data_IF_345837418080
#
_entry.id   IF_345837418080
#
_cell.length_a   1.000
_cell.length_b   1.000
_cell.length_c   1.000
_cell.angle_alpha   90.00
_cell.angle_beta   90.00
_cell.angle_gamma   90.00
#
_symmetry.space_group_name_H-M   'P 1'
#
loop_
_entity.id
_entity.type
_entity.pdbx_description
1 polymer ?
#
# COMPACT_ATOMS: atom_id res chain seq x y z
N UNK A 1 21.73 17.92 -20.62
CA UNK A 1 20.18 18.09 -20.77
C UNK A 1 19.55 16.93 -21.37
N UNK A 2 19.35 15.66 -20.45
CA UNK A 2 19.24 14.67 -21.68
C UNK A 2 18.37 13.56 -21.39
N UNK A 3 18.94 12.71 -20.01
CA UNK A 3 18.30 11.63 -19.45
C UNK A 3 17.02 11.92 -18.51
N UNK A 4 16.97 12.98 -17.74
CA UNK A 4 15.53 12.85 -17.31
C UNK A 4 14.65 13.64 -18.14
N UNK A 5 14.42 14.21 -19.17
CA UNK A 5 13.86 14.48 -19.88
C UNK A 5 13.42 13.60 -20.82
N UNK A 6 14.14 12.52 -21.34
CA UNK A 6 13.64 11.59 -22.39
C UNK A 6 13.09 10.91 -21.06
N UNK A 7 13.26 10.28 -20.04
CA UNK A 7 12.62 10.05 -18.89
C UNK A 7 11.36 10.42 -18.64
N UNK A 8 11.11 11.82 -19.04
CA UNK A 8 9.64 12.00 -18.58
C UNK A 8 8.50 12.20 -19.94
N UNK A 9 9.45 12.08 -20.87
CA UNK A 9 8.71 11.82 -22.45
C UNK A 9 8.10 10.08 -22.42
N UNK A 10 9.15 9.59 -22.19
CA UNK A 10 8.61 8.26 -22.55
C UNK A 10 7.84 7.92 -20.99
N UNK A 11 7.07 8.39 -19.85
CA UNK A 11 6.41 8.51 -18.96
C UNK A 11 5.36 9.06 -19.58
N UNK A 12 5.01 10.20 -20.25
CA UNK A 12 3.87 10.44 -20.68
C UNK A 12 3.69 9.77 -21.87
N UNK A 13 4.59 8.80 -22.79
CA UNK A 13 4.06 8.25 -23.97
C UNK A 13 3.39 7.38 -23.89
N UNK A 14 3.96 6.48 -22.49
CA UNK A 14 3.10 5.49 -21.85
C UNK A 14 1.45 5.66 -21.36
N UNK A 15 2.01 6.56 -20.34
CA UNK A 15 0.79 7.10 -19.56
C UNK A 15 -0.62 7.29 -21.11
N UNK A 16 -0.31 8.15 -22.06
CA UNK A 16 -1.22 8.27 -23.13
C UNK A 16 -1.66 7.04 -23.60
N UNK A 17 -0.69 5.85 -24.18
CA UNK A 17 -0.99 5.04 -24.88
C UNK A 17 -1.71 3.97 -23.92
N UNK A 18 -1.74 4.33 -22.93
CA UNK A 18 -2.43 3.17 -21.64
C UNK A 18 -4.20 4.31 -21.34
N UNK A 19 -4.30 5.63 -21.63
CA UNK A 19 -5.61 6.36 -21.36
C UNK A 19 -6.19 5.94 -23.23
N UNK A 20 -5.45 5.81 -24.28
CA UNK A 20 -6.16 5.41 -25.31
C UNK A 20 -6.19 4.13 -25.49
N UNK A 21 -5.78 3.00 -24.91
CA UNK A 21 -6.51 1.81 -24.68
C UNK A 21 -7.28 1.46 -23.75
N UNK A 22 -7.18 2.43 -22.73
CA UNK A 22 -8.21 2.48 -21.68
C UNK A 22 -9.64 2.52 -22.27
N UNK A 23 -9.87 4.04 -22.90
CA UNK A 23 -10.74 4.55 -23.92
C UNK A 23 -11.11 3.63 -24.57
N UNK A 24 -10.81 2.98 -25.81
CA UNK A 24 -11.05 1.70 -26.94
C UNK A 24 -11.29 0.30 -26.18
N UNK A 25 -11.03 0.00 -24.64
CA UNK A 25 -11.15 -0.97 -23.96
C UNK A 25 -12.72 -0.46 -23.00
N UNK A 26 -12.84 0.70 -22.41
CA UNK A 26 -14.45 0.94 -22.04
C UNK A 26 -15.06 0.90 -22.87
N UNK A 27 -14.92 1.45 -24.31
CA UNK A 27 -15.79 0.79 -24.90
C UNK A 27 -16.69 -0.35 -25.63
N UNK A 28 -16.39 -1.10 -24.99
CA UNK A 28 -16.49 -2.68 -25.44
C UNK A 28 -17.59 -3.38 -24.51
N UNK A 29 -18.50 -3.94 -24.78
CA UNK A 29 -19.59 -5.01 -24.04
C UNK A 29 -18.49 -5.51 -23.31
N UNK A 30 -19.47 -5.93 -22.41
CA UNK A 30 -20.12 -5.42 -21.19
C UNK A 30 -19.76 -4.29 -20.53
N UNK A 31 -18.77 -3.72 -20.62
CA UNK A 31 -18.00 -2.94 -19.58
C UNK A 31 -18.97 -1.40 -19.53
N UNK A 32 -19.14 -0.73 -20.18
CA UNK A 32 -20.20 0.66 -19.96
C UNK A 32 -21.52 0.33 -19.14
N UNK A 33 -22.31 -0.68 -19.48
CA UNK A 33 -22.98 -1.13 -18.51
C UNK A 33 -23.01 -1.49 -16.97
N UNK A 34 -21.36 -2.06 -16.93
CA UNK A 34 -21.19 -2.11 -15.67
C UNK A 34 -20.66 -0.64 -15.35
N UNK A 35 -19.97 -0.14 -15.64
CA UNK A 35 -19.68 1.20 -15.25
C UNK A 35 -20.93 1.65 -14.94
N UNK A 36 -22.19 1.89 -15.85
CA UNK A 36 -23.61 2.87 -15.10
C UNK A 36 -23.92 2.55 -14.29
N UNK A 37 -23.84 1.17 -13.73
CA UNK A 37 -24.10 0.25 -12.61
C UNK A 37 -23.55 1.00 -11.62
N UNK A 38 -22.16 0.90 -11.34
CA UNK A 38 -21.22 1.45 -10.37
C UNK A 38 -21.55 3.03 -10.74
N UNK A 39 -21.82 3.83 -11.24
CA UNK A 39 -22.43 5.29 -11.78
C UNK A 39 -23.79 5.54 -11.10
N UNK A 40 -25.10 4.36 -10.87
CA UNK A 40 -26.11 4.74 -10.86
C UNK A 40 -25.87 4.52 -9.26
N UNK A 41 -25.08 3.81 -8.72
CA UNK A 41 -24.72 3.41 -7.09
C UNK A 41 -23.89 3.54 -6.65
N UNK A 42 -22.85 4.92 -7.04
CA UNK A 42 -22.17 5.56 -6.47
C UNK A 42 -21.58 5.07 -4.71
N UNK A 43 -22.60 6.01 -4.47
CA UNK A 43 -22.69 6.73 -2.99
C UNK A 43 -22.78 5.52 -2.33
N UNK A 44 -23.66 4.72 -2.40
CA UNK A 44 -23.00 2.86 -1.67
C UNK A 44 -21.59 2.23 -1.63
N UNK A 45 -21.18 2.73 -2.85
CA UNK A 45 -20.37 1.96 -3.68
C UNK A 45 -18.78 2.87 -2.64
N UNK A 46 -19.15 4.60 -2.50
CA UNK A 46 -18.01 4.96 -1.91
C UNK A 46 -18.11 4.74 -0.47
N UNK A 47 -19.15 4.50 0.18
CA UNK A 47 -19.42 4.30 1.67
C UNK A 47 -18.56 2.88 1.72
N UNK A 48 -18.94 1.82 0.69
CA UNK A 48 -17.98 0.96 1.38
C UNK A 48 -16.64 0.72 0.81
N UNK A 49 -16.39 1.13 -0.02
CA UNK A 49 -15.03 1.12 -0.29
C UNK A 49 -13.61 2.28 0.66
N UNK A 50 -14.94 3.15 0.43
CA UNK A 50 -14.11 4.10 1.67
C UNK A 50 -13.82 3.80 3.21
N UNK A 51 -15.03 3.40 3.55
CA UNK A 51 -15.38 2.35 5.17
C UNK A 51 -13.72 1.24 4.63
N UNK A 52 -13.95 0.37 3.95
CA UNK A 52 -13.00 -0.49 3.55
C UNK A 52 -11.11 0.03 3.62
N UNK A 53 -11.10 1.48 3.26
CA UNK A 53 -9.79 2.07 3.22
C UNK A 53 -9.34 2.42 4.37
N UNK A 54 -10.72 3.21 5.52
CA UNK A 54 -10.18 3.18 6.48
C UNK A 54 -9.99 2.52 7.74
N UNK A 55 -11.18 1.34 7.82
CA UNK A 55 -10.67 0.26 8.30
C UNK A 55 -9.36 -0.18 8.29
N UNK A 56 -9.17 -0.35 6.73
CA UNK A 56 -8.17 -0.95 6.49
C UNK A 56 -6.86 -0.70 7.04
N UNK A 57 -6.44 0.48 7.32
CA UNK A 57 -5.76 1.99 7.84
C UNK A 57 -5.54 1.57 9.03
N UNK A 58 -6.70 1.46 9.32
CA UNK A 58 -6.58 1.25 11.41
C UNK A 58 -6.24 0.03 11.83
N UNK A 59 -6.63 -1.19 11.03
CA UNK A 59 -5.94 -2.66 11.61
C UNK A 59 -4.41 -2.57 10.64
N UNK A 60 -3.76 -1.66 9.97
CA UNK A 60 -2.38 -1.67 9.21
C UNK A 60 -2.02 -0.73 10.18
N UNK A 61 -2.33 0.48 10.87
CA UNK A 61 -1.80 1.40 11.98
C UNK A 61 -1.79 0.60 13.50
N UNK A 62 -2.91 -0.07 13.71
CA UNK A 62 -3.13 -0.93 14.81
C UNK A 62 -2.23 -2.22 15.05
N UNK A 63 -2.04 -3.09 13.89
CA UNK A 63 -0.88 -3.58 13.98
C UNK A 63 0.28 -3.42 14.12
N UNK A 64 1.21 -1.95 13.13
CA UNK A 64 2.24 -1.45 13.40
C UNK A 64 2.60 -1.08 14.57
N UNK A 65 1.50 -0.50 15.20
CA UNK A 65 1.91 -0.04 16.84
C UNK A 65 1.65 -1.02 17.66
N UNK A 66 0.89 -1.80 17.07
CA UNK A 66 1.00 -3.39 18.39
C UNK A 66 2.68 -3.77 18.13
N UNK A 67 2.96 -4.11 17.16
CA UNK A 67 4.37 -4.52 16.90
C UNK A 67 5.64 -4.28 17.44
N UNK A 68 5.30 -2.58 17.77
CA UNK A 68 6.53 -1.73 17.87
C UNK A 68 6.22 -1.45 19.48
N UNK A 69 5.04 -1.80 19.95
CA UNK A 69 4.55 -1.64 21.63
C UNK A 69 5.36 -3.09 22.19
N UNK A 70 5.32 -3.96 21.37
CA UNK A 70 6.12 -5.70 22.16
C UNK A 70 7.41 -5.85 22.06
N UNK A 71 8.16 -5.07 20.74
CA UNK A 71 9.66 -5.22 20.78
C UNK A 71 10.22 -4.21 22.26
N UNK A 72 10.80 -5.33 22.88
CA UNK A 72 11.60 -5.09 23.91
C UNK A 72 13.00 -4.10 23.74
N UNK A 73 13.60 -4.17 22.38
CA UNK A 73 14.81 -3.96 22.15
C UNK A 73 14.73 -2.35 22.20
N UNK A 74 15.59 -1.99 23.41
CA UNK A 74 15.78 0.10 23.32
C UNK A 74 16.64 -0.19 22.23
N UNK A 75 16.44 1.07 21.67
CA UNK A 75 17.69 1.13 20.50
C UNK A 75 18.60 2.11 21.68
N UNK A 76 19.83 1.53 20.85
CA UNK A 76 21.25 2.30 22.10
C UNK A 76 21.43 3.73 21.25
N UNK A 77 21.43 4.74 21.73
CA UNK A 77 21.86 5.75 21.48
C UNK A 77 22.74 6.11 19.71
N UNK A 78 23.50 5.22 19.86
CA UNK A 78 24.02 5.22 18.79
C UNK A 78 23.50 4.64 17.12
N UNK A 79 22.62 3.99 17.51
CA UNK A 79 21.26 3.13 16.65
C UNK A 79 20.40 4.22 16.23
N UNK A 80 19.96 5.23 17.17
CA UNK A 80 19.13 6.16 16.83
C UNK A 80 19.57 7.34 16.09
N UNK A 81 20.98 7.47 16.63
CA UNK A 81 21.84 8.86 15.33
C UNK A 81 22.07 7.67 14.04
N UNK A 82 21.80 6.24 14.04
CA UNK A 82 22.12 5.98 12.62
C UNK A 82 20.78 6.38 11.94
N UNK A 83 19.62 6.08 12.54
CA UNK A 83 18.36 6.09 12.41
C UNK A 83 17.47 7.20 11.66
N UNK A 84 18.47 8.37 12.22
CA UNK A 84 18.41 9.87 12.27
C UNK A 84 18.98 10.10 10.79
N UNK A 85 20.69 9.89 10.58
CA UNK A 85 21.31 9.58 9.54
C UNK A 85 20.61 9.18 8.48
N UNK A 86 20.34 7.97 8.22
CA UNK A 86 19.10 7.67 7.39
C UNK A 86 18.26 8.12 6.92
N UNK A 87 17.25 8.90 7.50
CA UNK A 87 16.04 9.18 7.41
C UNK A 87 16.19 10.49 6.68
N UNK A 88 17.92 11.45 7.28
CA UNK A 88 18.46 12.65 6.68
C UNK A 88 18.80 12.54 5.38
N UNK A 89 19.04 11.11 4.66
CA UNK A 89 19.76 11.16 4.12
C UNK A 89 18.96 11.01 2.66
N UNK A 90 17.47 10.43 3.49
CA UNK A 90 16.44 10.47 2.07
C UNK A 90 15.16 11.54 2.16
N UNK A 91 15.13 12.34 3.20
CA UNK A 91 14.69 13.74 3.23
C UNK A 91 14.93 14.58 2.14
N UNK A 92 14.29 15.20 1.24
CA UNK A 92 14.37 16.40 0.37
C UNK A 92 14.49 17.86 0.96
N UNK A 93 15.57 18.19 0.32
CA UNK A 93 15.70 19.58 1.06
C UNK A 93 14.43 20.26 1.67
N UNK A 94 13.56 20.30 1.01
CA UNK A 94 12.45 21.46 1.78
C UNK A 94 12.02 20.57 2.23
N UNK A 95 11.84 19.80 2.77
CA UNK A 95 10.94 19.31 4.19
C UNK A 95 11.92 19.74 5.41
N UNK A 96 13.10 19.24 5.45
CA UNK A 96 14.33 19.73 6.38
C UNK A 96 13.89 21.14 7.25
N UNK A 97 13.74 22.64 6.43
CA UNK A 97 13.19 23.75 7.06
C UNK A 97 12.29 23.79 7.63
N UNK A 98 11.10 23.14 7.42
CA UNK A 98 9.57 22.89 8.23
C UNK A 98 9.85 21.54 9.78
N UNK A 99 10.76 21.26 9.93
CA UNK A 99 10.48 20.07 10.54
C UNK A 99 12.04 19.69 11.48
N UNK A 100 12.49 21.47 12.07
CA UNK A 100 13.67 21.11 13.29
C UNK A 100 13.28 20.29 14.39
N UNK A 101 13.06 18.69 14.33
CA UNK A 101 12.91 17.62 15.72
C UNK A 101 14.23 17.82 16.43
N UNK A 102 14.27 18.51 17.24
CA UNK A 102 15.51 18.41 18.53
C UNK A 102 15.09 17.55 19.81
N UNK A 103 15.37 16.11 18.87
CA UNK A 103 15.05 15.30 20.44
C UNK A 103 16.07 15.49 21.80
N UNK A 104 15.37 16.51 22.70
CA UNK A 104 15.55 16.35 23.62
C UNK A 104 15.63 15.38 24.66
N UNK A 105 16.16 14.11 24.89
CA UNK A 105 16.10 13.29 25.72
C UNK A 105 16.36 11.78 25.32
N UNK A 106 16.75 10.55 26.07
CA UNK A 106 16.77 9.04 25.69
C UNK A 106 15.46 9.09 24.24
N UNK A 107 16.24 8.91 23.06
CA UNK A 107 14.93 8.99 21.58
C UNK A 107 15.41 7.20 22.16
N UNK A 108 14.05 6.83 22.56
CA UNK A 108 13.81 5.73 22.72
C UNK A 108 12.70 4.94 20.69
N UNK A 109 13.99 5.06 20.29
CA UNK A 109 13.50 4.04 18.99
C UNK A 109 13.58 2.37 19.25
N UNK A 110 12.46 1.58 18.08
CA UNK A 110 12.78 0.29 18.19
C UNK A 110 13.00 -0.19 16.82
N UNK A 111 13.65 -0.42 16.61
CA UNK A 111 14.56 -1.59 15.33
C UNK A 111 13.49 -2.37 14.71
N UNK A 112 12.82 -1.98 13.68
CA UNK A 112 12.10 -2.44 13.35
C UNK A 112 12.29 -3.32 11.82
N UNK A 113 13.56 -4.63 11.53
CA UNK A 113 13.89 -5.06 10.90
C UNK A 113 14.17 -6.42 11.03
N UNK A 114 12.94 -6.06 10.63
CA UNK A 114 11.97 -7.78 10.04
C UNK A 114 11.72 -7.90 8.88
N UNK A 115 12.24 -8.17 7.92
CA UNK A 115 11.70 -8.61 6.24
C UNK A 115 11.11 -9.52 6.60
N UNK A 116 9.71 -9.42 6.77
CA UNK A 116 8.91 -10.98 6.85
C UNK A 116 8.81 -11.14 5.53
N UNK A 117 9.26 -12.73 4.54
CA UNK A 117 8.90 -12.92 3.37
C UNK A 117 7.63 -13.43 3.32
N UNK A 118 7.15 -13.79 2.33
CA UNK A 118 5.30 -14.02 1.96
C UNK A 118 5.63 -15.76 1.97
N UNK A 119 6.88 -16.31 2.15
CA UNK A 119 7.05 -17.77 2.42
C UNK A 119 7.01 -18.08 4.03
N UNK A 120 7.40 -17.00 4.06
CA UNK A 120 7.45 -17.34 5.91
C UNK A 120 5.87 -17.30 6.76
N UNK A 121 5.01 -16.13 5.74
CA UNK A 121 3.81 -16.12 6.12
C UNK A 121 2.90 -17.24 5.42
N UNK A 122 3.31 -17.85 4.70
CA UNK A 122 2.86 -19.06 4.00
C UNK A 122 3.28 -20.19 4.51
N UNK A 123 4.44 -19.99 5.11
CA UNK A 123 4.34 -21.43 5.89
C UNK A 123 3.81 -21.40 7.38
N UNK A 124 3.91 -19.94 8.20
CA UNK A 124 2.96 -19.93 9.68
C UNK A 124 1.34 -20.14 9.25
N UNK A 125 1.05 -19.94 7.99
CA UNK A 125 -0.64 -19.94 7.85
C UNK A 125 0.02 -21.70 7.60
N UNK A 126 0.04 -22.15 7.12
CA UNK A 126 -0.10 -24.31 6.97
C UNK A 126 0.29 -24.89 8.21
N UNK A 127 1.10 -24.31 8.96
CA UNK A 127 1.55 -24.71 10.36
C UNK A 127 0.41 -24.42 11.35
N UNK A 128 -0.26 -23.77 11.34
CA UNK A 128 -1.25 -23.12 12.60
C UNK A 128 -0.79 -22.12 13.06
N UNK A 129 1.13 -21.16 13.11
CA UNK A 129 1.70 -20.38 13.61
C UNK A 129 0.52 -19.32 13.57
N UNK A 130 -0.15 -18.88 12.39
CA UNK A 130 -1.14 -17.49 12.73
C UNK A 130 -1.76 -17.23 13.78
N UNK A 131 -2.11 -18.69 14.72
CA UNK A 131 -3.26 -18.49 15.84
C UNK A 131 -2.03 -18.93 16.91
N UNK A 132 -1.33 -19.15 17.37
CA UNK A 132 -0.79 -19.61 17.85
C UNK A 132 0.12 -18.27 18.82
N UNK A 133 0.84 -18.17 17.54
CA UNK A 133 2.21 -16.93 17.87
C UNK A 133 1.79 -15.84 17.64
N UNK A 134 1.39 -15.03 18.78
CA UNK A 134 1.46 -13.51 18.81
C UNK A 134 2.04 -12.60 17.56
N UNK A 135 3.17 -13.00 17.63
CA UNK A 135 3.90 -11.92 16.56
C UNK A 135 3.34 -12.22 14.73
N UNK A 136 2.92 -13.46 14.70
CA UNK A 136 2.53 -14.08 13.50
C UNK A 136 0.75 -13.31 13.60
N UNK A 137 0.35 -13.37 14.68
CA UNK A 137 -1.38 -13.17 14.73
C UNK A 137 -1.28 -11.16 13.98
N UNK A 138 -0.34 -10.43 14.59
CA UNK A 138 -0.01 -9.21 14.61
C UNK A 138 0.33 -8.78 12.72
N UNK A 139 1.58 -9.67 12.50
CA UNK A 139 1.85 -9.30 11.01
C UNK A 139 0.54 -9.73 9.93
N UNK A 140 -0.29 -10.81 10.37
CA UNK A 140 -1.40 -10.85 9.49
C UNK A 140 -2.63 -10.02 9.97
N UNK A 141 -2.42 -9.25 11.00
CA UNK A 141 -3.51 -8.39 10.81
C UNK A 141 -2.94 -6.85 10.08
N UNK A 142 -1.68 -6.65 10.25
CA UNK A 142 -1.33 -5.80 9.92
C UNK A 142 -1.21 -5.88 8.03
N UNK A 143 -1.18 -7.02 7.47
CA UNK A 143 -0.93 -7.34 6.18
C UNK A 143 -2.52 -7.20 5.65
N UNK A 144 -3.29 -7.93 6.15
CA UNK A 144 -4.78 -7.83 5.95
C UNK A 144 -5.48 -6.57 5.91
N UNK A 145 -4.74 -5.51 6.89
CA UNK A 145 -5.32 -3.82 6.90
C UNK A 145 -4.77 -3.54 5.87
N UNK A 146 -3.34 -3.58 5.03
CA UNK A 146 -3.00 -3.19 4.08
C UNK A 146 -3.09 -3.75 2.88
N UNK A 147 -3.75 -4.66 2.77
CA UNK A 147 -4.61 -5.10 1.45
C UNK A 147 -6.19 -4.60 1.39
N UNK A 148 -6.76 -4.56 2.84
CA UNK A 148 -8.12 -3.81 2.69
C UNK A 148 -8.14 -2.33 2.44
N UNK A 149 -7.15 -1.35 3.05
CA UNK A 149 -6.61 -0.04 2.62
C UNK A 149 -6.59 -0.07 1.12
N UNK A 150 -5.76 -0.76 0.14
CA UNK A 150 -5.26 -0.86 -1.21
C UNK A 150 -6.61 -1.40 -1.93
N UNK A 151 -7.42 -2.66 -1.46
CA UNK A 151 -8.72 -2.67 -2.34
C UNK A 151 -9.31 -1.57 -1.92
N UNK A 152 -9.73 -0.51 -0.73
CA UNK A 152 -10.46 -0.13 -0.45
C UNK A 152 -10.23 1.90 -1.26
N UNK A 153 -8.84 2.31 -1.11
CA UNK A 153 -8.72 3.54 -2.18
C UNK A 153 -8.35 2.87 -3.83
N UNK A 154 -8.17 2.11 -4.15
CA UNK A 154 -8.69 1.49 -5.92
C UNK A 154 -10.05 1.59 -5.99
N UNK A 155 -10.99 0.79 -5.12
CA UNK A 155 -12.49 0.91 -5.00
C UNK A 155 -13.21 2.69 -5.10
N UNK A 156 -12.33 3.12 -4.10
CA UNK A 156 -12.61 4.41 -4.60
C UNK A 156 -12.37 5.13 -5.96
N UNK A 157 -11.18 5.27 -6.17
CA UNK A 157 -10.78 6.04 -7.74
C UNK A 157 -11.35 5.12 -8.58
N UNK A 158 -11.97 4.20 -8.54
CA UNK A 158 -12.81 3.02 -9.90
C UNK A 158 -14.08 4.28 -9.92
N UNK A 159 -14.70 4.13 -8.63
CA UNK A 159 -15.92 4.86 -7.87
C UNK A 159 -16.16 6.26 -8.85
N UNK A 160 -14.88 7.15 -8.54
CA UNK A 160 -14.43 8.39 -8.81
C UNK A 160 -14.36 9.17 -9.97
N UNK A 161 -13.46 8.29 -10.79
CA UNK A 161 -13.02 8.23 -12.45
C UNK A 161 -13.41 8.17 -13.64
N UNK A 162 -13.34 8.88 -14.17
CA UNK A 162 -14.04 8.47 -15.87
C UNK A 162 -13.53 6.87 -16.27
N UNK A 163 -14.01 6.37 -17.31
CA UNK A 163 -14.58 5.02 -17.63
C UNK A 163 -13.11 4.74 -18.50
N UNK A 164 -11.97 5.29 -18.58
CA UNK A 164 -10.92 4.81 -19.47
C UNK A 164 -9.86 4.48 -17.86
N UNK A 165 -10.22 5.28 -17.11
CA UNK A 165 -9.28 5.24 -15.59
C UNK A 165 -9.81 4.34 -15.16
N UNK A 166 -11.03 3.91 -15.09
CA UNK A 166 -11.71 2.53 -14.60
C UNK A 166 -11.31 1.34 -14.91
N UNK A 167 -11.26 1.65 -16.20
CA UNK A 167 -10.56 0.18 -17.00
C UNK A 167 -8.77 0.02 -16.16
N UNK A 168 -8.27 1.03 -16.00
CA UNK A 168 -6.95 0.45 -15.62
C UNK A 168 -6.86 0.60 -14.21
N UNK A 169 -7.75 1.12 -13.23
CA UNK A 169 -7.72 0.73 -11.77
C UNK A 169 -8.22 -0.97 -11.51
N UNK A 170 -9.12 -1.43 -12.45
CA UNK A 170 -9.99 -2.36 -12.13
C UNK A 170 -8.59 -3.70 -12.50
N UNK A 171 -8.12 -3.20 -13.90
CA UNK A 171 -7.20 -4.03 -14.27
C UNK A 171 -6.18 -3.94 -13.35
N UNK A 172 -5.52 -3.03 -12.97
CA UNK A 172 -4.33 -3.20 -11.87
C UNK A 172 -5.14 -4.05 -10.51
N UNK A 173 -6.33 -4.04 -10.01
CA UNK A 173 -6.68 -4.48 -8.88
C UNK A 173 -6.67 -5.83 -9.39
N UNK A 174 -6.93 -6.46 -10.77
CA UNK A 174 -7.01 -7.63 -11.36
C UNK A 174 -5.79 -8.54 -11.21
N UNK A 175 -4.55 -7.82 -11.98
CA UNK A 175 -2.95 -7.83 -11.62
C UNK A 175 -2.80 -8.35 -10.32
N UNK A 176 -2.95 -7.21 -9.06
CA UNK A 176 -2.59 -7.12 -7.83
C UNK A 176 -3.27 -8.52 -6.92
N UNK A 177 -4.29 -8.83 -7.37
CA UNK A 177 -4.78 -10.35 -7.20
C UNK A 177 -4.67 -11.49 -7.90
N UNK A 178 -3.91 -11.28 -8.68
CA UNK A 178 -3.15 -12.43 -9.47
C UNK A 178 -1.79 -12.50 -9.15
N UNK A 179 -0.88 -11.90 -9.37
CA UNK A 179 -0.14 -11.54 -8.96
C UNK A 179 0.40 -12.22 -7.00
N UNK A 180 -0.17 -11.73 -6.02
CA UNK A 180 -0.99 -12.01 -4.69
C UNK A 180 -0.80 -13.70 -4.55
N UNK A 181 -1.93 -13.84 -5.80
CA UNK A 181 -2.44 -15.23 -5.60
C UNK A 181 -1.33 -16.48 -6.32
N UNK A 182 -0.86 -15.61 -7.36
CA UNK A 182 0.29 -16.63 -7.66
C UNK A 182 1.63 -16.52 -6.86
N UNK A 183 1.97 -15.40 -5.83
CA UNK A 183 3.06 -15.68 -5.03
C UNK A 183 2.58 -16.57 -3.86
N UNK A 184 1.37 -16.72 -3.38
CA UNK A 184 0.92 -17.43 -2.93
C UNK A 184 0.89 -18.93 -3.07
N UNK A 185 0.84 -19.05 -4.30
CA UNK A 185 0.81 -20.75 -5.10
C UNK A 185 1.92 -20.79 -5.25
N UNK A 186 3.12 -20.18 -5.20
CA UNK A 186 4.47 -21.02 -5.82
C UNK A 186 5.39 -20.91 -4.39
N UNK A 187 4.56 -19.75 -3.24
CA UNK A 187 5.72 -20.16 -2.16
C UNK A 187 5.71 -21.04 -1.25
#
# INVERSE_FOLDING_TARGET
MTLSVLQRIKTFLIAFAAIVAGTVISAIPPLPEWFALVDANRTPWLIATGGAAALGLLLMMGGILDLLMAQDRMLTHEGAEDVERSVRLAARPVAWRATSYRIWGRATGREGSEQCSLREMKQAWRSGGWFRETVWRRRYVTAVGALLMTIGILGVAFTVFPPPIKVLTGGTLLYVIGMLGWGLWKA
#
